data_IF_502910798709
#
_entry.id   IF_502910798709
#
_cell.length_a   1.000
_cell.length_b   1.000
_cell.length_c   1.000
_cell.angle_alpha   90.00
_cell.angle_beta   90.00
_cell.angle_gamma   90.00
#
_symmetry.space_group_name_H-M   'P 1'
#
loop_
_entity.id
_entity.type
_entity.pdbx_description
1 polymer ?
#
# COMPACT_ATOMS: atom_id res chain seq x y z
N UNK A 1 8.57 1.84 1.68
CA UNK A 1 9.69 2.61 1.50
C UNK A 1 11.25 1.99 1.39
N UNK A 2 11.41 2.22 -0.13
CA UNK A 2 12.40 2.09 -0.98
C UNK A 2 13.68 2.74 -1.20
N UNK A 3 14.98 2.21 -1.83
CA UNK A 3 16.02 2.42 -1.70
C UNK A 3 15.96 3.80 -2.93
N UNK A 4 15.96 3.17 -4.37
CA UNK A 4 16.33 3.55 -5.25
C UNK A 4 14.74 3.57 -5.93
N UNK A 5 14.86 5.41 -6.69
CA UNK A 5 13.23 5.74 -6.92
C UNK A 5 13.27 4.74 -8.76
N UNK A 6 14.50 4.89 -9.55
CA UNK A 6 14.40 3.75 -10.81
C UNK A 6 13.95 2.76 -10.54
N UNK A 7 14.74 1.66 -9.42
CA UNK A 7 14.71 0.86 -9.32
C UNK A 7 12.70 0.64 -8.94
N UNK A 8 12.39 0.93 -8.49
CA UNK A 8 10.93 0.92 -7.49
C UNK A 8 10.11 1.15 -8.99
N UNK A 9 10.28 2.05 -10.08
CA UNK A 9 9.51 2.39 -10.68
C UNK A 9 9.43 1.18 -12.00
N UNK A 10 10.67 1.03 -12.56
CA UNK A 10 10.86 -0.32 -13.19
C UNK A 10 10.05 -1.66 -12.85
N UNK A 11 10.20 -1.74 -11.60
CA UNK A 11 9.89 -3.27 -10.86
C UNK A 11 8.18 -3.04 -11.04
N UNK A 12 7.89 -2.01 -10.39
CA UNK A 12 6.71 -1.83 -10.56
C UNK A 12 5.71 -1.54 -11.37
N UNK A 13 6.20 -1.31 -12.78
CA UNK A 13 5.84 -0.95 -13.82
C UNK A 13 5.53 -2.07 -15.18
N UNK A 14 7.21 -2.50 -15.28
CA UNK A 14 7.60 -3.55 -15.92
C UNK A 14 7.56 -4.60 -15.55
N UNK A 15 7.68 -5.57 -14.09
CA UNK A 15 7.47 -6.56 -13.87
C UNK A 15 5.99 -6.87 -13.06
N UNK A 16 5.52 -5.98 -12.44
CA UNK A 16 4.18 -6.19 -11.57
C UNK A 16 3.12 -5.52 -12.72
N UNK A 17 3.31 -4.85 -14.17
CA UNK A 17 2.87 -3.83 -14.62
C UNK A 17 1.58 -3.12 -14.35
N UNK A 18 1.65 -2.48 -13.39
CA UNK A 18 1.26 -1.21 -12.57
C UNK A 18 1.59 -0.13 -12.73
N UNK A 19 0.40 0.51 -12.93
CA UNK A 19 0.64 2.00 -13.42
C UNK A 19 0.89 3.08 -13.03
N UNK A 20 2.14 3.74 -13.11
CA UNK A 20 2.71 5.17 -12.01
C UNK A 20 1.40 5.94 -12.41
N UNK A 21 0.85 6.50 -11.44
CA UNK A 21 -0.20 7.18 -11.94
C UNK A 21 -0.11 8.68 -11.01
N UNK A 22 0.56 8.78 -10.41
CA UNK A 22 1.67 9.80 -9.91
C UNK A 22 3.20 10.12 -9.28
N UNK A 23 3.48 10.94 -9.97
CA UNK A 23 5.16 11.69 -9.28
C UNK A 23 4.66 12.71 -8.48
N UNK A 24 4.87 12.59 -7.19
CA UNK A 24 5.12 13.97 -6.34
C UNK A 24 5.98 14.08 -5.50
N UNK A 25 5.73 15.28 -4.66
CA UNK A 25 7.10 14.52 -3.04
C UNK A 25 6.61 14.52 -2.07
N UNK A 26 7.22 14.17 -0.79
CA UNK A 26 6.38 13.86 0.03
C UNK A 26 6.18 15.12 0.67
N UNK A 27 5.47 15.32 1.02
CA UNK A 27 4.54 16.73 1.13
C UNK A 27 4.74 17.21 2.78
N UNK A 28 5.47 16.40 3.65
CA UNK A 28 5.94 16.77 4.66
C UNK A 28 8.04 17.42 4.55
N UNK A 29 8.53 16.54 3.56
CA UNK A 29 9.82 17.01 2.61
C UNK A 29 9.96 16.81 1.71
N UNK A 30 9.96 18.06 0.67
CA UNK A 30 10.05 17.60 -0.93
C UNK A 30 11.36 17.45 -1.47
N UNK A 31 12.78 16.75 -0.57
CA UNK A 31 13.64 16.30 -0.65
C UNK A 31 13.98 15.02 -1.57
N UNK A 32 12.88 14.89 -1.37
CA UNK A 32 12.37 12.48 -2.14
C UNK A 32 11.36 12.53 -2.96
N UNK A 33 11.37 12.14 -3.81
CA UNK A 33 10.04 11.55 -4.34
C UNK A 33 8.90 10.81 -3.71
N UNK A 34 7.57 10.92 -3.90
CA UNK A 34 6.32 10.31 -3.68
C UNK A 34 5.92 9.84 -4.49
N UNK A 35 6.01 8.53 -5.14
CA UNK A 35 5.51 7.64 -6.29
C UNK A 35 3.92 6.55 -6.02
N UNK A 36 3.08 6.97 -6.72
CA UNK A 36 1.84 6.44 -6.71
C UNK A 36 1.66 5.32 -7.73
N UNK A 37 1.41 3.60 -7.23
CA UNK A 37 1.25 2.79 -8.10
C UNK A 37 -0.16 2.42 -7.97
N UNK A 38 -0.83 2.13 -8.99
CA UNK A 38 -2.13 1.32 -9.09
C UNK A 38 -2.56 0.64 -10.41
N UNK A 39 -3.61 -0.69 -10.29
CA UNK A 39 -3.73 -1.08 -11.60
C UNK A 39 -4.41 -0.27 -12.56
N UNK A 40 -3.94 -1.15 -13.80
CA UNK A 40 -4.19 -0.55 -15.44
C UNK A 40 -5.57 0.46 -15.63
N UNK A 41 -6.39 0.35 -14.69
CA UNK A 41 -7.96 0.47 -14.97
C UNK A 41 -8.48 2.02 -13.67
N UNK A 42 -7.46 1.66 -12.74
CA UNK A 42 -7.98 2.47 -11.33
C UNK A 42 -9.23 2.16 -10.43
N UNK A 43 -9.57 1.15 -11.32
CA UNK A 43 -11.24 1.02 -10.42
C UNK A 43 -11.36 0.14 -9.20
N UNK A 44 -9.94 -0.10 -8.70
CA UNK A 44 -10.31 -0.90 -7.73
C UNK A 44 -9.37 -0.35 -6.54
N UNK A 45 -9.69 -0.28 -5.49
CA UNK A 45 -8.56 0.22 -4.21
C UNK A 45 -7.18 -0.81 -4.31
N UNK A 46 -6.09 0.08 -5.59
CA UNK A 46 -5.37 -0.59 -5.54
C UNK A 46 -4.19 0.38 -5.14
N UNK A 47 -4.27 1.69 -5.14
CA UNK A 47 -3.22 2.54 -4.93
C UNK A 47 -1.95 2.66 -4.03
N UNK A 48 -0.91 2.07 -4.47
CA UNK A 48 0.63 1.68 -3.35
C UNK A 48 1.56 2.62 -3.49
N UNK A 49 1.78 3.05 -2.61
CA UNK A 49 2.77 5.20 -2.88
C UNK A 49 4.06 4.20 -2.29
N UNK A 50 5.08 4.98 -2.66
CA UNK A 50 6.41 4.81 -2.42
C UNK A 50 7.01 6.20 -1.83
N UNK A 51 8.28 5.88 -0.78
CA UNK A 51 9.35 7.15 -0.60
C UNK A 51 10.05 6.60 -0.62
N UNK A 52 11.41 6.74 -2.33
CA UNK A 52 12.47 6.65 -2.31
C UNK A 52 13.48 7.08 -1.13
N UNK A 53 14.16 6.70 -0.27
CA UNK A 53 14.93 7.13 0.26
C UNK A 53 16.49 6.91 0.42
N UNK A 54 17.04 7.23 -0.93
CA UNK A 54 18.26 6.83 -1.58
C UNK A 54 19.43 6.68 -0.71
N UNK A 55 19.75 7.53 0.72
CA UNK A 55 20.65 7.25 1.49
C UNK A 55 20.60 6.38 2.85
N UNK A 56 19.18 6.03 3.13
CA UNK A 56 18.26 5.58 4.17
C UNK A 56 18.98 3.78 4.25
N UNK A 57 19.08 3.23 5.20
CA UNK A 57 19.50 2.23 5.67
C UNK A 57 18.16 1.71 5.36
N UNK A 58 18.69 -0.03 5.45
CA UNK A 58 17.47 -1.18 5.54
C UNK A 58 17.22 -0.73 6.77
N UNK A 59 15.61 -1.04 6.67
CA UNK A 59 14.71 -1.31 7.67
C UNK A 59 14.86 -2.82 8.78
N UNK A 60 14.18 -2.64 9.67
CA UNK A 60 13.96 -3.96 10.43
C UNK A 60 12.60 -4.40 10.36
N UNK A 61 12.12 -5.39 9.24
CA UNK A 61 10.74 -6.01 10.15
C UNK A 61 10.25 -6.15 11.26
N UNK A 62 8.71 -5.93 11.75
CA UNK A 62 8.82 -6.00 12.83
C UNK A 62 7.10 -5.42 13.32
N UNK A 63 7.01 -4.93 15.11
CA UNK A 63 5.79 -4.70 15.03
C UNK A 63 5.62 -3.10 14.82
N UNK A 64 4.66 -2.23 14.36
CA UNK A 64 4.41 -1.32 14.09
C UNK A 64 4.37 -0.54 12.41
N UNK A 65 4.17 -1.64 11.94
CA UNK A 65 4.08 -2.04 10.62
C UNK A 65 3.33 -2.92 9.47
N UNK A 66 2.82 -2.40 8.61
CA UNK A 66 2.36 -3.85 7.22
C UNK A 66 3.32 -4.60 7.25
N UNK A 67 2.90 -5.74 7.08
CA UNK A 67 3.80 -6.62 6.03
C UNK A 67 4.41 -6.70 4.86
N UNK A 68 3.73 -8.41 4.46
CA UNK A 68 3.56 -8.75 3.48
C UNK A 68 2.55 -8.25 2.78
N UNK A 69 2.63 -7.53 1.41
CA UNK A 69 1.63 -6.88 0.52
C UNK A 69 1.08 -8.00 -0.27
N UNK A 70 -0.18 -8.16 -0.44
CA UNK A 70 -0.58 -9.33 -1.49
C UNK A 70 -1.69 -8.30 -2.47
N UNK A 71 -1.18 -8.86 -3.91
CA UNK A 71 -2.17 -8.02 -5.13
C UNK A 71 -3.31 -9.55 -5.34
N UNK A 72 -4.01 -8.92 -5.48
CA UNK A 72 -5.56 -9.79 -6.48
C UNK A 72 -4.60 -10.12 -7.78
N UNK A 73 -5.10 -11.38 -8.54
CA UNK A 73 -5.05 -11.61 -9.63
C UNK A 73 -5.70 -12.42 -9.99
N UNK A 74 -6.44 -12.62 -11.51
CA UNK A 74 -7.61 -13.22 -12.00
C UNK A 74 -6.92 -14.71 -11.83
N UNK A 75 -8.26 -15.70 -11.14
CA UNK A 75 -8.30 -16.88 -11.43
C UNK A 75 -7.75 -17.30 -12.56
N UNK A 76 -7.24 -18.76 -12.23
CA UNK A 76 -6.04 -18.99 -13.56
C UNK A 76 -5.03 -18.30 -14.40
N UNK A 77 -4.56 -17.12 -13.07
CA UNK A 77 -3.41 -16.84 -13.90
C UNK A 77 -2.40 -16.72 -13.47
N UNK A 78 -1.95 -17.53 -12.24
CA UNK A 78 -0.96 -18.25 -12.28
C UNK A 78 0.28 -18.41 -12.93
N UNK A 79 -0.06 -19.73 -13.45
CA UNK A 79 0.67 -19.75 -14.99
C UNK A 79 1.30 -18.72 -15.90
N UNK A 80 0.92 -17.42 -16.17
CA UNK A 80 1.15 -16.00 -16.52
C UNK A 80 2.23 -15.71 -15.42
N UNK A 81 1.87 -15.41 -14.32
CA UNK A 81 2.35 -14.67 -13.29
C UNK A 81 3.88 -15.54 -13.32
N UNK A 82 3.93 -16.77 -12.72
CA UNK A 82 5.15 -17.65 -12.68
C UNK A 82 6.31 -17.60 -14.25
N UNK A 83 5.65 -17.54 -15.00
CA UNK A 83 6.55 -17.40 -16.89
C UNK A 83 7.28 -16.13 -16.20
N UNK A 84 5.99 -15.09 -15.86
CA UNK A 84 6.40 -13.69 -15.97
C UNK A 84 7.68 -13.07 -14.63
N UNK A 85 7.66 -13.87 -14.23
CA UNK A 85 8.72 -13.63 -12.52
C UNK A 85 9.90 -14.16 -13.15
N UNK A 86 9.78 -15.31 -14.27
CA UNK A 86 10.92 -16.19 -14.40
C UNK A 86 11.84 -15.23 -15.18
N UNK A 87 10.54 -15.10 -16.38
CA UNK A 87 11.36 -14.22 -17.32
C UNK A 87 11.65 -13.24 -17.24
N UNK A 88 12.11 -11.80 -15.61
CA UNK A 88 12.80 -11.09 -14.77
C UNK A 88 13.36 -11.55 -14.01
N UNK A 89 13.98 -12.77 -13.96
CA UNK A 89 14.67 -13.61 -13.07
C UNK A 89 14.37 -12.96 -11.41
N UNK A 90 13.03 -12.68 -11.30
CA UNK A 90 12.73 -12.40 -10.08
C UNK A 90 12.47 -14.23 -9.30
N UNK A 91 12.86 -14.61 -8.07
CA UNK A 91 12.51 -15.74 -7.49
C UNK A 91 11.36 -15.62 -6.59
N UNK A 92 10.59 -17.10 -6.49
CA UNK A 92 9.00 -16.93 -6.33
C UNK A 92 9.20 -18.37 -5.27
N UNK A 93 8.43 -18.30 -4.64
CA UNK A 93 7.67 -19.62 -4.16
C UNK A 93 6.13 -19.83 -4.19
N UNK A 94 5.44 -20.77 -4.88
CA UNK A 94 4.18 -20.91 -4.85
C UNK A 94 3.76 -21.79 -3.52
N UNK A 95 2.76 -21.22 -3.04
CA UNK A 95 2.36 -22.09 -2.35
C UNK A 95 0.69 -21.43 -1.99
N UNK A 96 0.09 -22.02 -1.16
CA UNK A 96 -1.33 -22.17 -0.78
C UNK A 96 -1.22 -20.97 0.38
N UNK A 97 -2.43 -19.78 0.70
CA UNK A 97 -2.58 -19.52 1.40
C UNK A 97 -3.93 -19.35 1.74
N UNK A 98 -4.15 -20.08 2.63
CA UNK A 98 -5.61 -20.46 2.97
C UNK A 98 -6.23 -21.50 1.71
N UNK A 99 -7.43 -21.55 1.08
CA UNK A 99 -7.97 -21.77 0.37
C UNK A 99 -7.10 -21.36 -1.25
N UNK A 100 -6.35 -20.38 -1.41
CA UNK A 100 -6.21 -19.29 -2.38
C UNK A 100 -4.66 -20.03 -2.89
N UNK A 101 -4.37 -20.12 -4.03
CA UNK A 101 -3.15 -19.86 -4.41
C UNK A 101 -2.30 -19.02 -5.00
N UNK A 102 -1.08 -19.03 -4.09
CA UNK A 102 -0.39 -17.59 -4.34
C UNK A 102 1.10 -17.81 -4.80
N UNK A 103 2.08 -16.58 -5.48
CA UNK A 103 3.39 -16.80 -6.05
C UNK A 103 3.61 -15.87 -4.80
N UNK A 104 4.79 -16.20 -4.36
CA UNK A 104 5.00 -15.20 -2.70
C UNK A 104 6.92 -14.91 -3.26
N UNK A 105 7.16 -13.45 -3.68
CA UNK A 105 8.30 -12.70 -3.77
C UNK A 105 8.65 -11.91 -3.21
N UNK A 106 9.66 -11.25 -3.50
CA UNK A 106 10.29 -9.93 -3.20
C UNK A 106 10.72 -9.03 -3.81
N UNK A 107 10.52 -7.73 -3.50
CA UNK A 107 10.61 -6.33 -4.68
C UNK A 107 12.18 -6.27 -4.24
N UNK A 108 12.92 -5.36 -5.05
CA UNK A 108 14.51 -5.46 -5.51
C UNK A 108 14.78 -4.90 -4.00
N UNK A 109 13.83 -4.15 -2.82
CA UNK A 109 14.29 -3.47 -2.17
C UNK A 109 13.48 -4.51 -0.69
N UNK A 110 13.48 -5.58 -0.80
CA UNK A 110 13.22 -6.52 0.06
C UNK A 110 11.93 -6.72 0.73
N UNK A 111 10.75 -5.85 0.58
CA UNK A 111 9.38 -5.84 0.14
C UNK A 111 8.77 -7.61 0.08
N UNK A 112 8.58 -7.87 1.00
CA UNK A 112 7.60 -9.23 0.61
C UNK A 112 6.54 -9.01 -0.13
N UNK A 113 5.93 -9.70 -0.84
CA UNK A 113 5.14 -9.36 -2.33
C UNK A 113 4.04 -10.82 -2.13
N UNK A 114 3.11 -10.77 -2.59
CA UNK A 114 2.46 -12.00 -3.25
C UNK A 114 1.87 -11.28 -4.38
N UNK A 115 1.64 -12.89 -5.11
CA UNK A 115 0.12 -12.81 -6.13
C UNK A 115 -0.71 -13.76 -5.64
N UNK A 116 -2.00 -13.10 -5.30
CA UNK A 116 -3.24 -14.05 -4.53
C UNK A 116 -3.87 -14.26 -5.83
N UNK A 117 -4.37 -15.96 -6.11
CA UNK A 117 -5.23 -15.53 -7.14
C UNK A 117 -6.91 -15.16 -6.81
N UNK A 118 -7.79 -14.55 -7.27
CA UNK A 118 -8.91 -14.07 -6.84
C UNK A 118 -10.50 -15.13 -7.19
N UNK A 119 -11.10 -15.57 -6.91
CA UNK A 119 -12.22 -16.09 -7.07
C UNK A 119 -12.36 -16.23 -8.81
N UNK A 120 -12.49 -14.85 -9.57
CA UNK A 120 -12.93 -14.41 -10.88
C UNK A 120 -12.18 -14.48 -12.02
N UNK A 121 -12.77 -14.75 -13.01
CA UNK A 121 -12.08 -14.96 -13.98
C UNK A 121 -11.65 -13.29 -14.38
N UNK A 122 -11.08 -12.71 -15.37
CA UNK A 122 -10.37 -11.91 -16.25
C UNK A 122 -10.36 -12.11 -17.58
N UNK A 123 -10.82 -11.38 -18.68
CA UNK A 123 -10.00 -11.37 -19.73
C UNK A 123 -8.75 -11.16 -19.99
N UNK A 124 -7.67 -10.56 -19.19
CA UNK A 124 -6.62 -10.10 -18.81
C UNK A 124 -6.12 -11.07 -17.43
N UNK A 125 -4.85 -11.13 -17.53
CA UNK A 125 -3.98 -11.70 -16.37
C UNK A 125 -3.47 -10.33 -15.07
N UNK A 126 -3.68 -9.51 -15.17
CA UNK A 126 -3.35 -8.07 -15.18
C UNK A 126 -3.76 -8.26 -13.47
N UNK A 127 -2.76 -7.33 -12.45
CA UNK A 127 -3.44 -7.08 -11.10
C UNK A 127 -4.81 -6.33 -11.25
N UNK A 128 -5.57 -7.04 -10.23
CA UNK A 128 -7.31 -6.36 -10.39
C UNK A 128 -7.32 -5.34 -8.99
N UNK A 129 -6.19 -5.61 -8.21
CA UNK A 129 -6.43 -4.64 -6.78
C UNK A 129 -5.58 -5.35 -6.05
N UNK A 130 -5.50 -4.89 -4.31
CA UNK A 130 -5.21 -5.48 -3.75
C UNK A 130 -5.83 -6.96 -3.06
N UNK A 131 -5.26 -7.58 -2.58
CA UNK A 131 -6.11 -8.93 -2.01
C UNK A 131 -6.12 -8.41 -0.10
N UNK A 132 -4.42 -7.96 -0.31
CA UNK A 132 -4.90 -7.29 1.14
C UNK A 132 -3.02 -7.13 1.76
N UNK A 133 -3.18 -7.66 2.94
CA UNK A 133 -1.85 -7.58 4.16
C UNK A 133 -1.33 -8.23 5.07
N UNK A 134 -0.10 -8.27 5.25
CA UNK A 134 -0.12 -9.05 7.06
C UNK A 134 -0.19 -7.53 7.77
N UNK A 135 -0.60 -7.83 8.90
CA UNK A 135 -0.49 -6.55 10.36
C UNK A 135 0.47 -7.31 11.30
N UNK A 136 1.71 -6.12 11.38
CA UNK A 136 2.84 -6.68 12.41
C UNK A 136 2.93 -6.06 13.17
N UNK A 137 2.20 -6.92 14.17
CA UNK A 137 1.36 -6.41 15.46
C UNK A 137 2.39 -6.57 16.83
N UNK A 138 2.78 -5.51 17.66
CA UNK A 138 3.17 -5.74 19.03
C UNK A 138 2.25 -6.52 20.03
N UNK A 139 0.99 -6.35 19.69
CA UNK A 139 -0.55 -7.34 20.91
C UNK A 139 -1.11 -7.59 19.97
N UNK A 140 -0.95 -8.99 19.15
CA UNK A 140 -1.48 -9.69 18.18
C UNK A 140 -3.20 -9.82 18.74
N UNK A 141 -3.24 -9.93 19.79
CA UNK A 141 -4.49 -10.00 20.68
C UNK A 141 -5.65 -8.91 20.82
N UNK A 142 -4.70 -7.76 21.22
CA UNK A 142 -5.40 -6.25 20.54
C UNK A 142 -5.74 -5.89 19.74
N UNK A 143 -5.06 -5.95 18.40
CA UNK A 143 -5.25 -6.01 17.12
C UNK A 143 -6.04 -6.51 16.96
N UNK A 144 -6.51 -7.75 16.82
CA UNK A 144 -7.52 -8.51 16.47
C UNK A 144 -9.00 -8.06 17.22
N UNK A 145 -9.13 -7.57 18.79
CA UNK A 145 -10.26 -6.82 18.94
C UNK A 145 -10.46 -5.70 18.78
N UNK A 146 -9.45 -4.88 18.47
CA UNK A 146 -9.52 -3.68 17.73
C UNK A 146 -10.22 -3.81 16.14
N UNK A 147 -9.75 -4.64 15.55
CA UNK A 147 -10.20 -4.86 14.22
C UNK A 147 -11.58 -5.10 13.69
N UNK A 148 -11.83 -6.23 14.86
CA UNK A 148 -13.42 -6.44 14.91
C UNK A 148 -14.21 -5.65 15.10
N UNK A 149 -14.12 -5.02 16.73
CA UNK A 149 -14.98 -4.35 17.69
C UNK A 149 -14.64 -3.02 16.91
N UNK A 150 -13.31 -2.14 16.14
CA UNK A 150 -13.71 -0.28 15.95
C UNK A 150 -13.73 -0.42 14.50
N UNK A 151 -13.15 -1.56 14.09
CA UNK A 151 -13.28 -1.56 12.42
C UNK A 151 -14.05 -2.48 11.93
N UNK A 152 -15.26 -3.51 12.60
CA UNK A 152 -15.86 -4.41 11.96
C UNK A 152 -15.72 -5.36 11.00
N UNK A 153 -14.36 -5.61 11.38
CA UNK A 153 -13.43 -6.55 9.99
C UNK A 153 -14.46 -7.84 10.89
N UNK A 154 -14.16 -8.90 9.30
CA UNK A 154 -14.97 -10.49 9.98
C UNK A 154 -14.02 -11.70 9.98
N UNK A 155 -14.09 -12.70 11.24
CA UNK A 155 -12.84 -13.14 10.84
C UNK A 155 -13.55 -14.38 9.66
N UNK A 156 -12.70 -15.03 8.44
CA UNK A 156 -13.10 -16.10 7.83
C UNK A 156 -12.66 -17.48 8.20
N UNK A 157 -11.35 -17.36 8.23
CA UNK A 157 -10.61 -18.33 8.80
C UNK A 157 -9.20 -18.15 9.82
N UNK A 158 -8.98 -18.93 10.42
CA UNK A 158 -7.65 -19.13 11.20
C UNK A 158 -6.82 -20.54 11.25
N UNK A 159 -5.27 -20.42 11.02
CA UNK A 159 -4.94 -21.48 11.63
C UNK A 159 -3.90 -21.18 12.77
N UNK A 160 -2.56 -22.37 13.26
CA UNK A 160 -2.29 -21.97 14.61
C UNK A 160 -1.62 -20.44 14.61
N UNK A 161 -0.83 -20.58 13.17
CA UNK A 161 -0.15 -18.93 12.95
C UNK A 161 -0.85 -17.63 12.47
N UNK A 162 -1.89 -18.15 11.78
CA UNK A 162 -2.38 -16.88 11.33
C UNK A 162 -4.41 -16.44 11.98
N UNK A 163 -4.67 -15.52 11.87
CA UNK A 163 -6.08 -15.32 12.03
C UNK A 163 -5.90 -14.69 10.30
N UNK A 164 -7.14 -14.89 9.29
CA UNK A 164 -7.91 -14.31 8.07
C UNK A 164 -9.26 -13.50 8.38
N UNK A 165 -9.35 -12.36 8.06
CA UNK A 165 -9.84 -11.48 8.60
C UNK A 165 -10.18 -10.46 7.13
N UNK A 166 -11.69 -10.40 6.88
CA UNK A 166 -12.25 -9.24 5.83
C UNK A 166 -12.83 -8.17 6.20
N UNK A 167 -12.65 -7.31 5.75
CA UNK A 167 -13.71 -6.04 5.32
C UNK A 167 -14.90 -6.48 4.84
N UNK A 168 -16.31 -5.85 5.60
CA UNK A 168 -17.65 -6.22 5.30
C UNK A 168 -17.79 -5.23 4.53
N UNK A 169 -17.47 -4.66 3.19
CA UNK A 169 -18.01 -4.03 2.17
C UNK A 169 -17.92 -4.99 1.09
N UNK A 170 -18.61 -4.51 -0.27
CA UNK A 170 -18.20 -5.47 -1.68
C UNK A 170 -17.60 -6.23 -2.18
N UNK A 171 -16.61 -4.42 -1.96
CA UNK A 171 -14.97 -4.93 -2.35
C UNK A 171 -14.00 -5.61 -1.17
N UNK A 172 -13.75 -6.78 -1.01
CA UNK A 172 -13.59 -7.72 0.31
C UNK A 172 -11.86 -7.53 -0.15
N UNK A 173 -11.85 -6.40 1.00
CA UNK A 173 -9.54 -6.13 1.36
C UNK A 173 -9.71 -7.45 2.91
N UNK A 174 -8.43 -7.72 3.00
CA UNK A 174 -8.12 -8.53 3.68
C UNK A 174 -6.57 -8.56 4.54
N UNK A 175 -7.05 -8.53 5.85
CA UNK A 175 -6.07 -8.49 7.05
C UNK A 175 -5.57 -10.27 7.51
N UNK A 176 -4.17 -10.38 7.27
CA UNK A 176 -3.48 -11.47 7.93
C UNK A 176 -2.73 -10.89 8.97
N UNK A 177 -3.51 -11.75 10.10
CA UNK A 177 -2.60 -11.30 11.25
C UNK A 177 -1.95 -12.36 11.69
N UNK A 178 -0.92 -12.34 12.31
CA UNK A 178 0.05 -13.69 12.60
C UNK A 178 -0.15 -13.61 13.99
N UNK A 179 -0.45 -15.04 14.76
CA UNK A 179 -0.67 -15.20 16.25
C UNK A 179 0.66 -15.04 17.00
N UNK A 180 1.01 -14.60 17.09
CA UNK A 180 2.50 -13.71 17.56
C UNK A 180 3.00 -12.52 17.80
N UNK A 181 2.97 -11.94 18.75
CA UNK A 181 3.45 -11.18 19.17
C UNK A 181 4.95 -10.37 18.80
N UNK A 182 4.97 -9.54 17.84
CA UNK A 182 6.19 -9.23 17.25
C UNK A 182 7.41 -7.97 17.77
N UNK A 183 8.40 -8.39 17.80
CA UNK A 183 9.41 -7.45 18.16
C UNK A 183 9.25 -6.51 17.72
N UNK A 184 10.02 -4.66 18.10
CA UNK A 184 9.67 -3.57 17.54
C UNK A 184 10.41 -4.02 16.30
N UNK A 185 10.13 -3.16 15.05
CA UNK A 185 10.64 -3.08 13.97
C UNK A 185 10.98 -1.73 13.89
N UNK A 186 11.34 -1.60 12.79
CA UNK A 186 12.35 -0.06 12.74
C UNK A 186 12.25 0.17 10.59
N UNK A 187 11.73 1.43 11.05
CA UNK A 187 11.48 1.97 9.74
C UNK A 187 12.54 2.10 8.66
N UNK A 188 12.78 1.92 7.54
CA UNK A 188 14.06 1.82 6.25
C UNK A 188 13.64 1.21 5.00
N UNK A 189 14.45 1.48 4.25
CA UNK A 189 14.03 0.40 3.22
C UNK A 189 13.56 -1.00 3.34
N UNK A 190 12.72 -1.62 2.54
CA UNK A 190 12.15 -2.91 2.66
C UNK A 190 11.10 -2.52 3.42
N UNK A 191 10.43 -1.54 4.04
CA UNK A 191 9.57 -2.00 5.18
C UNK A 191 7.82 -1.20 5.04
N UNK A 192 6.81 -1.35 5.33
CA UNK A 192 5.48 -0.97 5.13
C UNK A 192 5.46 0.41 6.37
N UNK A 193 5.00 1.28 5.47
CA UNK A 193 5.15 2.82 6.59
C UNK A 193 3.86 2.21 7.25
N UNK A 194 2.59 2.51 6.72
CA UNK A 194 1.27 2.38 7.33
C UNK A 194 0.02 1.56 6.22
N UNK A 195 -0.79 1.59 6.71
CA UNK A 195 -2.11 1.07 6.43
C UNK A 195 -3.08 1.60 5.59
N UNK A 196 -3.60 2.29 5.22
CA UNK A 196 -4.55 3.02 4.37
C UNK A 196 -5.89 2.33 4.43
N UNK A 197 -7.10 2.86 4.75
CA UNK A 197 -8.24 2.55 4.81
C UNK A 197 -9.61 3.68 4.31
N UNK A 198 -10.33 3.21 3.18
CA UNK A 198 -11.04 4.31 2.48
C UNK A 198 -11.94 4.70 3.11
N UNK A 199 -12.62 5.77 3.30
CA UNK A 199 -13.72 6.66 3.80
C UNK A 199 -14.33 7.59 2.84
N UNK A 200 -15.67 7.40 3.07
CA UNK A 200 -16.50 8.16 1.35
C UNK A 200 -16.53 9.79 1.34
N UNK A 201 -15.73 10.26 2.48
CA UNK A 201 -15.76 11.44 2.79
C UNK A 201 -15.50 11.99 3.23
N UNK A 202 -14.73 13.82 3.56
CA UNK A 202 -14.82 14.42 5.05
C UNK A 202 -15.70 14.16 5.90
N UNK A 203 -17.00 14.62 5.77
CA UNK A 203 -17.85 14.20 7.07
C UNK A 203 -17.36 12.78 7.84
N UNK A 204 -17.48 11.78 6.98
CA UNK A 204 -17.05 10.50 7.46
C UNK A 204 -15.79 10.39 8.11
N UNK A 205 -14.72 11.25 7.77
CA UNK A 205 -13.69 11.50 8.01
C UNK A 205 -13.52 11.81 9.52
N UNK A 206 -14.29 13.14 9.72
CA UNK A 206 -14.33 13.33 10.81
C UNK A 206 -15.29 12.76 11.76
N UNK A 207 -15.95 12.15 12.03
CA UNK A 207 -16.96 11.59 12.69
C UNK A 207 -15.98 9.95 12.98
N UNK A 208 -15.70 9.27 12.42
CA UNK A 208 -14.60 8.49 12.56
C UNK A 208 -13.36 9.16 13.47
N UNK A 209 -12.47 10.48 13.40
CA UNK A 209 -11.69 11.40 14.27
C UNK A 209 -12.12 11.25 15.36
N UNK A 210 -13.25 11.81 15.31
CA UNK A 210 -14.53 12.07 17.01
C UNK A 210 -14.25 10.81 17.59
N UNK A 211 -14.92 9.59 17.23
CA UNK A 211 -15.04 8.46 17.31
C UNK A 211 -13.72 7.14 17.85
N UNK A 212 -12.66 7.51 17.42
CA UNK A 212 -11.50 7.30 17.89
C UNK A 212 -10.88 7.96 18.81
N UNK A 213 -11.02 9.42 18.94
CA UNK A 213 -10.10 10.07 19.75
C UNK A 213 -10.92 10.00 21.15
N UNK A 214 -12.62 9.65 20.87
CA UNK A 214 -13.67 9.13 21.81
C UNK A 214 -13.12 8.21 23.13
N UNK A 215 -12.43 7.13 21.78
CA UNK A 215 -12.24 5.87 22.51
C UNK A 215 -10.90 5.49 23.25
N UNK A 216 -10.08 6.52 23.42
CA UNK A 216 -8.75 7.08 23.31
C UNK A 216 -7.38 6.94 22.40
N UNK A 217 -7.88 6.88 21.16
CA UNK A 217 -6.60 6.62 20.63
C UNK A 217 -6.26 8.14 20.23
N UNK A 218 -5.00 8.28 19.92
CA UNK A 218 -4.46 9.08 19.63
C UNK A 218 -4.50 9.46 18.04
N UNK A 219 -5.39 10.37 17.81
CA UNK A 219 -5.37 11.19 16.32
C UNK A 219 -5.08 12.31 15.99
N UNK A 220 -4.51 11.93 14.85
CA UNK A 220 -4.01 13.19 14.42
C UNK A 220 -4.99 14.46 13.98
N UNK A 221 -4.40 15.42 13.71
CA UNK A 221 -5.38 16.25 12.99
C UNK A 221 -5.84 15.89 11.67
N UNK A 222 -6.90 16.60 10.82
CA UNK A 222 -7.19 16.13 9.23
C UNK A 222 -5.90 16.83 8.80
N UNK A 223 -5.38 15.89 7.82
CA UNK A 223 -4.18 16.77 6.57
C UNK A 223 -4.79 16.65 5.28
N UNK A 224 -4.54 17.69 4.81
CA UNK A 224 -4.33 17.67 3.26
C UNK A 224 -3.62 17.31 2.39
N UNK A 225 -3.63 16.50 2.11
CA UNK A 225 -2.72 15.26 1.12
C UNK A 225 -2.85 15.72 -0.88
N UNK A 226 -3.73 17.14 -0.91
CA UNK A 226 -3.83 17.12 -2.05
C UNK A 226 -5.01 16.37 -3.11
N UNK A 227 -4.27 14.89 -3.09
CA UNK A 227 -5.84 14.01 -3.55
C UNK A 227 -6.67 13.58 -2.88
N UNK A 228 -6.38 13.50 -1.12
CA UNK A 228 -6.99 12.99 -0.40
C UNK A 228 -6.98 13.69 0.70
N UNK A 229 -7.78 13.46 1.90
CA UNK A 229 -7.74 14.26 3.06
C UNK A 229 -7.67 12.92 4.15
N UNK A 230 -6.61 12.86 5.03
CA UNK A 230 -6.48 11.86 6.35
C UNK A 230 -6.42 12.51 7.22
N UNK A 231 -6.39 11.04 8.34
CA UNK A 231 -6.01 11.22 9.83
C UNK A 231 -5.03 9.70 9.73
N UNK A 232 -4.03 9.80 10.88
CA UNK A 232 -3.36 8.95 11.11
C UNK A 232 -3.58 8.47 12.95
N UNK A 233 -3.18 7.55 13.19
CA UNK A 233 -3.27 7.38 14.67
C UNK A 233 -2.51 5.58 14.31
N UNK A 234 -2.07 5.17 15.85
CA UNK A 234 -1.45 3.81 16.02
C UNK A 234 -2.67 2.65 16.38
N UNK A 235 -3.14 1.98 15.79
CA UNK A 235 -3.88 0.64 16.30
C UNK A 235 -3.29 -0.41 17.67
N UNK A 236 -3.82 -0.19 18.27
CA UNK A 236 -3.64 -1.17 19.76
C UNK A 236 -1.96 -1.92 19.58
N UNK A 237 -1.91 -2.37 18.58
CA UNK A 237 -0.65 -3.75 18.28
C UNK A 237 0.66 -1.96 17.41
N UNK A 238 0.66 -1.23 17.51
CA UNK A 238 1.33 0.23 17.04
C UNK A 238 1.68 0.21 15.84
N UNK A 239 0.71 -0.29 14.90
CA UNK A 239 0.56 -0.27 13.33
C UNK A 239 0.48 0.88 13.16
N UNK A 240 0.84 2.05 12.38
CA UNK A 240 -0.25 3.25 11.71
C UNK A 240 -1.17 2.95 10.34
N UNK A 241 -2.36 3.24 11.19
CA UNK A 241 -3.10 3.47 10.43
C UNK A 241 -3.73 4.56 9.90
N UNK A 242 -3.88 5.12 8.63
CA UNK A 242 -4.20 6.05 8.06
C UNK A 242 -6.23 5.78 7.23
N UNK A 243 -6.88 7.16 7.89
CA UNK A 243 -7.98 7.18 7.25
C UNK A 243 -7.68 8.15 6.66
N UNK A 244 -8.30 7.36 4.77
CA UNK A 244 -8.24 8.43 3.68
C UNK A 244 -9.71 8.72 2.79
N UNK A 245 -9.83 9.68 2.37
CA UNK A 245 -11.18 10.18 1.46
C UNK A 245 -10.87 9.74 0.53
N UNK A 246 -11.84 8.94 -0.24
CA UNK A 246 -11.69 8.42 -1.69
C UNK A 246 -11.47 9.76 -3.07
N UNK A 247 -12.13 10.97 -2.48
CA UNK A 247 -11.53 12.06 -3.11
C UNK A 247 -11.09 13.30 -2.40
N UNK A 248 -10.63 14.11 -3.32
CA UNK A 248 -10.92 14.49 -4.65
C UNK A 248 -10.23 13.47 -5.85
N UNK A 249 -9.07 12.89 -5.52
CA UNK A 249 -8.37 12.01 -6.36
C UNK A 249 -7.39 12.37 -7.01
N UNK A 250 -6.81 11.23 -7.67
CA UNK A 250 -5.27 11.61 -7.88
C UNK A 250 -5.28 12.26 -9.88
N UNK A 251 -6.81 12.49 -10.18
CA UNK A 251 -6.93 12.99 -11.27
C UNK A 251 -7.19 14.75 -11.35
N UNK A 252 -7.45 15.48 -10.57
CA UNK A 252 -7.33 16.56 -10.07
C UNK A 252 -6.21 17.68 -10.79
N UNK A 253 -5.25 17.50 -11.00
CA UNK A 253 -3.91 17.99 -11.82
C UNK A 253 -3.51 17.13 -13.02
N UNK A 254 -4.04 15.59 -13.24
CA UNK A 254 -3.83 15.77 -14.56
C UNK A 254 -4.67 15.00 -14.99
N UNK A 255 -5.34 15.04 -16.16
CA UNK A 255 -5.94 13.65 -16.90
C UNK A 255 -5.52 12.66 -17.20
N UNK A 256 -7.01 11.91 -17.07
CA UNK A 256 -6.72 9.95 -16.76
C UNK A 256 -5.20 9.34 -17.58
N UNK A 257 -5.61 10.20 -18.92
CA UNK A 257 -3.52 9.60 -19.63
C UNK A 257 -2.77 10.27 -19.72
N UNK A 258 -2.74 11.23 -18.76
CA UNK A 258 -1.27 12.12 -18.74
C UNK A 258 -0.73 11.55 -17.15
N UNK A 259 -1.97 10.87 -16.16
CA UNK A 259 -1.32 10.50 -15.13
C UNK A 259 0.10 10.28 -14.65
N UNK A 260 0.69 10.55 -13.83
CA UNK A 260 2.40 9.91 -13.55
C UNK A 260 3.14 10.24 -14.79
N UNK A 261 2.93 11.15 -15.91
CA UNK A 261 3.98 11.33 -16.06
C UNK A 261 4.88 12.83 -16.13
N UNK A 262 4.05 13.96 -15.46
CA UNK A 262 4.74 14.69 -15.56
C UNK A 262 5.27 14.97 -13.39
N UNK A 263 6.13 15.45 -13.00
CA UNK A 263 6.01 15.72 -11.74
C UNK A 263 4.86 16.69 -10.74
N UNK A 264 4.28 16.73 -10.10
CA UNK A 264 3.23 17.34 -9.50
C UNK A 264 3.61 18.01 -8.09
N UNK A 265 3.27 19.16 -8.07
CA UNK A 265 3.84 19.61 -6.37
C UNK A 265 2.60 19.97 -5.67
N UNK A 266 2.58 19.70 -4.18
CA UNK A 266 1.74 20.53 -3.71
C UNK A 266 1.31 22.10 -3.42
N UNK A 267 0.69 22.91 -3.83
CA UNK A 267 0.77 24.24 -3.84
C UNK A 267 1.23 24.80 -2.80
N UNK A 268 1.74 24.40 -1.64
CA UNK A 268 2.61 25.43 -0.99
C UNK A 268 4.31 24.92 -1.10
N UNK A 269 4.63 24.05 -2.04
CA UNK A 269 5.57 24.15 -2.78
C UNK A 269 6.17 24.41 -4.32
N UNK A 270 4.46 24.90 -5.31
CA UNK A 270 5.21 24.94 -6.46
C UNK A 270 6.12 26.54 -6.82
N UNK A 271 6.07 27.35 -5.60
CA UNK A 271 6.83 28.48 -5.71
C UNK A 271 8.55 28.56 -5.34
N UNK A 272 8.76 27.01 -5.41
CA UNK A 272 10.13 26.24 -5.46
C UNK A 272 10.74 25.14 -6.32
N UNK A 273 9.26 25.33 -7.19
CA UNK A 273 9.64 23.59 -8.17
C UNK A 273 10.98 23.63 -9.01
N UNK A 274 11.38 24.82 -9.27
CA UNK A 274 12.81 24.65 -10.17
C UNK A 274 13.61 23.85 -9.05
N UNK A 275 13.75 24.58 -7.87
CA UNK A 275 14.36 24.00 -6.97
C UNK A 275 14.60 22.74 -6.79
N UNK A 276 13.21 21.95 -6.30
CA UNK A 276 13.09 21.05 -6.37
C UNK A 276 12.52 19.66 -7.65
N UNK A 277 12.95 20.59 -8.45
CA UNK A 277 13.44 19.32 -9.85
C UNK A 277 14.60 19.20 -9.99
N UNK A 278 15.28 20.24 -9.82
CA UNK A 278 17.44 20.49 -9.77
C UNK A 278 17.84 19.27 -8.98
N UNK A 279 17.32 19.53 -7.41
CA UNK A 279 17.56 18.70 -6.76
C UNK A 279 16.88 16.90 -6.69
N UNK A 280 15.93 16.60 -7.40
CA UNK A 280 15.59 15.22 -7.49
C UNK A 280 16.06 14.50 -8.47
N UNK A 281 16.27 13.49 -8.72
CA UNK A 281 17.20 12.53 -10.17
C UNK A 281 16.03 12.53 -11.16
N UNK A 282 16.18 13.00 -12.18
CA UNK A 282 15.06 12.58 -13.11
C UNK A 282 14.71 11.12 -13.18
N UNK A 283 13.43 10.57 -13.43
CA UNK A 283 12.84 9.60 -13.59
C UNK A 283 12.82 8.94 -15.15
N UNK A 284 13.60 7.87 -15.62
CA UNK A 284 13.05 7.75 -17.12
C UNK A 284 11.75 6.64 -16.78
N UNK A 285 10.59 7.42 -17.51
CA UNK A 285 8.80 6.99 -17.26
C UNK A 285 8.96 5.93 -18.48
N UNK A 286 8.72 5.03 -18.56
CA UNK A 286 8.32 3.80 -19.36
C UNK A 286 7.27 4.08 -20.64
N UNK A 287 7.47 4.23 -21.66
CA UNK A 287 6.25 4.54 -22.63
C UNK A 287 5.53 3.49 -22.14
N UNK A 288 4.12 4.30 -22.80
CA UNK A 288 2.98 3.31 -22.43
C UNK A 288 2.43 2.82 -23.74
#
# INVERSE_FOLDING_TARGET
MVGNAQENLEFYSQVLNLRLVKQTVNFDDPSGYHLYFASQNLSDPSLMTFFPLENSQAGTKGSGQGGRILFQIPKASLDFWSQRLESFGIPYQERSLFEASALFFEDPHQLELALVEGPEEASTPEITGFHGTYLLSADYQASYQFLINEFGLVPIAENDDLYYLKTNRLEEDHIYLPKVNCERGQMGIGTVHHIAWAVENLEVLKQNRDYLAGIGQNVTVIRNRKYFKSIYFREPGKVIFELATDGPGITIDEPFDQLGQKLQLPDKFENRRHQIETNLTPLRIPER
#
